data_IF_754647198624
#
_entry.id   IF_754647198624
#
_cell.length_a   1.000
_cell.length_b   1.000
_cell.length_c   1.000
_cell.angle_alpha   90.00
_cell.angle_beta   90.00
_cell.angle_gamma   90.00
#
_symmetry.space_group_name_H-M   'P 1'
#
loop_
_entity.id
_entity.type
_entity.pdbx_description
1 polymer ?
#
# COMPACT_ATOMS: atom_id res chain seq x y z
N UNK A 1 -12.20 28.00 -14.47
CA UNK A 1 -11.03 28.34 -13.65
C UNK A 1 -9.52 27.58 -14.22
N UNK A 2 -8.81 27.46 -14.84
CA UNK A 2 -7.96 26.72 -15.40
C UNK A 2 -7.07 26.08 -13.96
N UNK A 3 -7.13 24.92 -13.17
CA UNK A 3 -5.94 24.62 -12.54
C UNK A 3 -4.64 24.45 -12.45
N UNK A 4 -3.55 24.98 -12.21
CA UNK A 4 -2.55 24.69 -12.47
C UNK A 4 -1.93 23.18 -12.08
N UNK A 5 -1.72 22.79 -13.02
CA UNK A 5 -1.13 21.26 -12.92
C UNK A 5 0.09 21.27 -11.76
N UNK A 6 0.47 20.08 -10.80
CA UNK A 6 1.58 20.07 -10.09
C UNK A 6 2.63 20.46 -10.77
N UNK A 7 3.79 20.70 -10.57
CA UNK A 7 5.13 20.57 -10.67
C UNK A 7 5.67 18.58 -10.84
N UNK A 8 6.29 18.82 -11.71
CA UNK A 8 7.04 17.53 -11.76
C UNK A 8 7.72 16.71 -10.71
N UNK A 9 7.89 17.84 -10.06
CA UNK A 9 8.95 17.54 -8.67
C UNK A 9 7.98 17.04 -7.87
N UNK A 10 6.78 17.55 -7.47
CA UNK A 10 5.73 17.15 -6.81
C UNK A 10 5.53 15.49 -7.51
N UNK A 11 4.74 15.38 -8.45
CA UNK A 11 5.15 14.50 -9.56
C UNK A 11 5.36 13.07 -8.93
N UNK A 12 6.93 13.33 -8.43
CA UNK A 12 8.11 12.61 -8.46
C UNK A 12 8.31 11.91 -7.00
N UNK A 13 7.84 13.08 -5.56
CA UNK A 13 7.95 13.01 -4.59
C UNK A 13 6.22 12.19 -4.12
N UNK A 14 5.77 12.10 -4.83
CA UNK A 14 4.40 11.36 -4.86
C UNK A 14 4.71 9.90 -5.43
N UNK A 15 5.43 9.47 -6.15
CA UNK A 15 5.79 8.45 -6.52
C UNK A 15 6.64 7.88 -5.70
N UNK A 16 7.80 8.49 -5.76
CA UNK A 16 8.99 7.93 -4.33
C UNK A 16 8.28 7.30 -2.94
N UNK A 17 6.99 8.57 -2.24
CA UNK A 17 6.78 8.00 -1.49
C UNK A 17 5.84 7.01 -1.34
N UNK A 18 5.09 6.72 -2.83
CA UNK A 18 3.86 5.48 -2.72
C UNK A 18 5.08 4.39 -3.08
N UNK A 19 5.61 4.16 -3.38
CA UNK A 19 7.08 3.16 -3.28
C UNK A 19 7.70 2.51 -2.23
N UNK A 20 8.24 3.82 -1.56
CA UNK A 20 8.79 3.70 -0.04
C UNK A 20 7.65 2.97 0.35
N UNK A 21 6.33 3.19 0.57
CA UNK A 21 5.20 2.57 1.94
C UNK A 21 4.70 1.14 1.29
N UNK A 22 5.02 1.45 0.03
CA UNK A 22 4.77 -0.16 -0.69
C UNK A 22 6.00 -1.22 -0.25
N UNK A 23 7.20 -0.65 -0.25
CA UNK A 23 8.23 -1.70 0.07
C UNK A 23 8.26 -1.91 1.79
N UNK A 24 8.40 -0.94 2.98
CA UNK A 24 7.74 -1.10 4.06
C UNK A 24 6.89 -1.84 4.22
N UNK A 25 5.85 -1.62 3.78
CA UNK A 25 4.13 -2.82 3.92
C UNK A 25 4.97 -3.59 3.56
N UNK A 26 5.33 -4.27 2.33
CA UNK A 26 5.62 -5.36 2.00
C UNK A 26 6.92 -6.21 3.08
N UNK A 27 7.51 -5.49 3.34
CA UNK A 27 8.44 -5.92 4.63
C UNK A 27 7.75 -6.18 5.61
N UNK A 28 6.84 -5.38 6.01
CA UNK A 28 6.35 -5.56 7.13
C UNK A 28 5.12 -6.89 7.46
N UNK A 29 3.98 -7.09 6.40
CA UNK A 29 3.20 -7.83 6.21
C UNK A 29 3.61 -9.09 5.88
N UNK A 30 4.76 -9.18 5.02
CA UNK A 30 4.93 -10.95 3.80
C UNK A 30 6.54 -10.85 4.36
N UNK A 31 7.59 -10.02 4.44
CA UNK A 31 8.62 -10.70 4.62
C UNK A 31 9.28 -10.31 5.94
N UNK A 32 8.93 -10.19 6.68
CA UNK A 32 9.53 -9.37 8.20
C UNK A 32 9.64 -10.65 9.03
N UNK A 33 8.93 -11.51 8.95
CA UNK A 33 8.91 -13.12 9.41
C UNK A 33 9.62 -13.81 8.57
N UNK A 34 10.22 -13.74 7.43
CA UNK A 34 11.20 -14.67 6.95
C UNK A 34 12.63 -14.71 6.80
N UNK A 35 12.93 -13.19 6.56
CA UNK A 35 13.92 -12.34 6.30
C UNK A 35 14.89 -12.06 8.32
N UNK A 36 15.99 -12.35 7.75
CA UNK A 36 16.76 -12.37 9.50
C UNK A 36 16.46 -10.44 9.82
N UNK A 37 17.35 -9.95 10.70
CA UNK A 37 16.52 -8.87 11.60
C UNK A 37 17.72 -7.99 11.18
N UNK A 38 17.37 -6.67 10.56
CA UNK A 38 18.00 -5.96 9.18
C UNK A 38 18.89 -4.80 10.49
N UNK A 39 19.05 -4.65 11.59
CA UNK A 39 19.40 -3.72 12.20
C UNK A 39 19.42 -2.36 12.32
N UNK A 40 17.71 -2.01 11.35
CA UNK A 40 17.49 -0.39 11.23
C UNK A 40 16.13 -0.30 12.40
N UNK A 41 15.99 0.55 13.38
CA UNK A 41 15.25 0.45 14.23
C UNK A 41 13.89 0.47 13.84
N UNK A 42 13.78 1.30 12.70
CA UNK A 42 12.16 1.27 12.13
C UNK A 42 11.71 -0.35 11.60
N UNK A 43 12.59 -0.95 11.39
CA UNK A 43 11.80 -2.24 10.56
C UNK A 43 12.00 -3.32 11.73
N UNK A 44 13.20 -2.99 12.47
CA UNK A 44 13.15 -3.99 13.87
C UNK A 44 11.98 -3.95 14.55
N UNK A 45 11.21 -2.45 14.77
CA UNK A 45 9.84 -2.08 15.31
C UNK A 45 8.59 -2.99 15.17
N UNK A 46 9.04 -3.10 13.53
CA UNK A 46 7.85 -3.39 12.50
C UNK A 46 7.92 -4.94 13.11
N UNK A 47 9.18 -5.65 13.01
CA UNK A 47 8.80 -6.57 12.40
C UNK A 47 8.43 -7.50 14.43
N UNK A 48 8.96 -6.70 15.44
CA UNK A 48 8.47 -7.13 16.52
C UNK A 48 7.61 -7.09 17.11
N UNK A 49 6.26 -6.50 15.98
CA UNK A 49 5.08 -5.91 16.25
C UNK A 49 4.10 -7.67 15.76
N UNK A 50 3.46 -8.49 17.07
CA UNK A 50 3.12 -9.52 16.75
C UNK A 50 1.50 -9.73 16.36
N UNK A 51 0.71 -7.89 16.71
CA UNK A 51 -0.64 -8.22 15.88
C UNK A 51 -0.59 -7.65 14.47
N UNK A 52 0.01 -7.39 13.67
CA UNK A 52 -0.41 -7.57 12.26
C UNK A 52 -0.01 -8.62 11.37
N UNK A 53 0.26 -9.50 12.40
CA UNK A 53 0.98 -10.81 11.21
C UNK A 53 -0.44 -11.70 10.30
N UNK A 54 -1.57 -11.22 10.59
CA UNK A 54 -2.84 -12.02 9.79
C UNK A 54 -3.14 -10.64 8.96
N UNK A 55 -2.32 -9.66 8.73
CA UNK A 55 -3.02 -8.93 7.85
C UNK A 55 -2.74 -9.01 6.69
N UNK A 56 -2.08 -9.87 6.39
CA UNK A 56 -1.47 -10.13 4.98
C UNK A 56 -2.70 -11.40 4.60
N UNK A 57 -3.37 -11.85 5.45
CA UNK A 57 -4.63 -12.88 4.74
C UNK A 57 -5.64 -11.84 4.54
N UNK A 58 -5.96 -10.83 5.20
CA UNK A 58 -7.15 -9.80 5.30
C UNK A 58 -7.09 -8.43 3.92
N UNK A 59 -5.53 -9.05 3.55
CA UNK A 59 -5.08 -7.94 2.61
C UNK A 59 -5.94 -8.75 1.21
N UNK A 60 -6.76 -10.37 0.89
CA UNK A 60 -7.05 -10.80 -0.27
C UNK A 60 -8.10 -10.29 -0.20
N UNK A 61 -9.49 -10.65 0.57
CA UNK A 61 -10.71 -10.38 0.71
C UNK A 61 -10.83 -8.77 0.53
N UNK A 62 -10.24 -8.23 1.29
CA UNK A 62 -10.17 -6.70 1.45
C UNK A 62 -9.76 -6.25 -0.13
N UNK A 63 -8.63 -6.64 -0.88
CA UNK A 63 -8.55 -6.01 -1.97
C UNK A 63 -9.28 -6.10 -2.92
N UNK A 64 -9.89 -7.89 -2.92
CA UNK A 64 -10.55 -7.87 -3.59
C UNK A 64 -12.07 -7.18 -3.82
N UNK A 65 -12.55 -6.74 -2.59
CA UNK A 65 -13.83 -6.44 -2.67
C UNK A 65 -13.95 -4.98 -3.21
N UNK A 66 -12.38 -4.37 -3.29
CA UNK A 66 -12.23 -3.07 -3.83
C UNK A 66 -12.09 -2.81 -4.90
N UNK A 67 -11.09 -3.67 -5.82
CA UNK A 67 -11.91 -3.58 -6.83
C UNK A 67 -12.67 -4.35 -7.61
N UNK A 68 -13.50 -5.35 -7.13
CA UNK A 68 -14.94 -5.52 -7.63
C UNK A 68 -15.78 -4.80 -7.32
N UNK A 69 -15.88 -3.79 -6.30
CA UNK A 69 -16.64 -2.56 -5.95
C UNK A 69 -16.39 -1.41 -7.22
N UNK A 70 -15.20 -1.03 -7.56
CA UNK A 70 -14.55 0.10 -8.18
C UNK A 70 -14.90 -0.29 -9.52
N UNK A 71 -14.92 -2.02 -9.91
CA UNK A 71 -14.86 -2.25 -11.13
C UNK A 71 -16.66 -2.20 -11.80
N UNK A 72 -17.44 -2.55 -10.73
CA UNK A 72 -19.15 -2.71 -10.91
C UNK A 72 -19.71 -1.11 -10.63
N UNK A 73 -19.18 -0.31 -9.99
CA UNK A 73 -19.23 1.12 -10.14
C UNK A 73 -19.10 1.99 -11.30
N UNK A 74 -18.01 1.58 -11.79
CA UNK A 74 -17.65 1.82 -13.35
C UNK A 74 -18.46 1.45 -14.31
N UNK A 75 -18.76 -0.28 -13.85
CA UNK A 75 -19.99 -0.49 -15.40
C UNK A 75 -21.52 0.70 -14.96
N UNK A 76 -21.74 0.57 -13.74
CA UNK A 76 -23.17 1.63 -13.46
C UNK A 76 -22.86 2.72 -14.07
N UNK A 77 -21.62 3.12 -14.08
CA UNK A 77 -21.33 5.07 -14.58
C UNK A 77 -21.29 5.31 -15.78
N UNK A 78 -20.95 3.93 -16.58
CA UNK A 78 -21.07 4.02 -18.09
C UNK A 78 -21.91 3.43 -18.87
N UNK A 79 -22.98 2.68 -17.89
CA UNK A 79 -23.94 1.94 -18.43
C UNK A 79 -25.10 2.79 -18.20
N UNK A 80 -25.25 3.74 -17.26
CA UNK A 80 -26.33 4.04 -17.23
C UNK A 80 -26.96 5.84 -17.84
#
# INVERSE_FOLDING_TARGET
>A
MAGTLPSARTGYLFIASAVAFLAIGAYAVLLSALLPQPGIWLLDALRRDTHYKYFALLIIPTTSYFAIANWVGWQFFMNS
#
